data_IF_568717469087
#
_entry.id   IF_568717469087
#
_cell.length_a   1.000
_cell.length_b   1.000
_cell.length_c   1.000
_cell.angle_alpha   90.00
_cell.angle_beta   90.00
_cell.angle_gamma   90.00
#
_symmetry.space_group_name_H-M   'P 1'
#
loop_
_entity.id
_entity.type
_entity.pdbx_description
1 polymer ?
#
# COMPACT_ATOMS: atom_id res chain seq x y z
N UNK A 1 -5.67 15.27 8.04
CA UNK A 1 -5.71 15.49 6.89
C UNK A 1 -5.64 17.15 6.88
N UNK A 2 -5.20 17.91 5.82
CA UNK A 2 -5.24 19.34 5.95
C UNK A 2 -5.86 19.45 4.11
N UNK A 3 -6.81 20.40 4.78
CA UNK A 3 -7.30 20.56 3.18
C UNK A 3 -6.84 21.85 2.90
N UNK A 4 -6.19 21.42 1.47
CA UNK A 4 -5.81 22.66 0.67
C UNK A 4 -6.38 22.95 -0.87
N UNK A 5 -6.13 24.20 -1.70
CA UNK A 5 -6.36 24.19 -2.56
C UNK A 5 -5.41 23.35 -3.89
N UNK A 6 -5.67 23.09 -4.77
CA UNK A 6 -4.71 22.47 -5.78
C UNK A 6 -4.56 23.86 -6.66
N UNK A 7 -3.97 23.58 -7.98
CA UNK A 7 -3.03 24.54 -8.92
C UNK A 7 -4.27 25.47 -9.78
N UNK A 8 -5.29 24.27 -9.28
CA UNK A 8 -7.11 25.02 -10.24
C UNK A 8 -7.97 25.46 -9.56
N UNK A 9 -8.06 25.55 -8.27
CA UNK A 9 -8.27 26.33 -7.19
C UNK A 9 -9.40 25.38 -6.60
N UNK A 10 -9.20 23.81 -7.12
CA UNK A 10 -10.03 23.11 -6.17
C UNK A 10 -9.90 22.61 -5.09
N UNK A 11 -10.77 22.30 -3.88
CA UNK A 11 -10.02 21.41 -2.51
C UNK A 11 -9.95 20.16 -3.02
N UNK A 12 -8.31 19.76 -1.82
CA UNK A 12 -8.06 18.63 -2.12
C UNK A 12 -7.62 18.33 -0.78
N UNK A 13 -7.46 17.09 0.01
CA UNK A 13 -7.01 16.26 1.02
C UNK A 13 -5.87 15.92 1.20
N UNK A 14 -4.60 16.37 1.85
CA UNK A 14 -3.27 16.19 1.74
C UNK A 14 -3.12 15.42 3.34
N UNK A 15 -1.93 14.73 3.07
CA UNK A 15 -1.49 14.21 4.63
C UNK A 15 -0.97 15.37 5.76
N UNK A 16 -2.05 14.89 6.93
CA UNK A 16 -1.04 15.61 8.05
C UNK A 16 0.31 15.75 8.08
N UNK A 17 0.43 17.10 7.94
CA UNK A 17 2.26 16.72 8.05
C UNK A 17 3.01 16.41 9.48
N UNK A 18 2.37 16.30 10.52
CA UNK A 18 2.56 16.16 11.85
C UNK A 18 3.03 14.30 12.00
N UNK A 19 2.37 13.07 10.68
CA UNK A 19 2.91 12.38 10.18
C UNK A 19 4.41 11.93 10.39
N UNK A 20 5.03 13.01 9.81
CA UNK A 20 6.30 12.82 10.00
C UNK A 20 7.38 13.20 10.94
N UNK A 21 6.96 13.55 12.20
CA UNK A 21 7.46 13.91 13.05
C UNK A 21 7.51 12.86 14.22
N UNK A 22 6.69 11.74 13.86
CA UNK A 22 6.41 10.32 14.25
C UNK A 22 7.31 9.41 13.49
N UNK A 23 7.92 9.32 12.48
CA UNK A 23 9.47 9.08 12.22
C UNK A 23 10.13 8.32 13.04
N UNK A 24 10.34 7.08 13.08
CA UNK A 24 11.51 6.48 13.93
C UNK A 24 12.90 6.21 13.44
N UNK A 25 12.13 5.74 12.18
CA UNK A 25 13.29 4.82 11.45
C UNK A 25 13.39 5.74 9.57
N UNK A 26 13.70 5.62 8.79
CA UNK A 26 13.83 5.40 7.14
C UNK A 26 15.12 4.30 7.16
N UNK A 27 14.16 3.07 6.55
CA UNK A 27 15.23 1.68 6.03
C UNK A 27 15.76 2.18 4.89
N UNK A 28 16.89 1.45 4.54
CA UNK A 28 18.18 1.45 3.98
C UNK A 28 17.59 0.82 2.48
N UNK A 29 17.15 1.10 1.26
CA UNK A 29 16.52 0.78 0.36
C UNK A 29 17.59 -0.72 -0.11
N UNK A 30 18.34 -0.97 0.40
CA UNK A 30 18.92 -2.13 0.17
C UNK A 30 18.41 -3.67 0.86
N UNK A 31 17.83 -3.22 2.26
CA UNK A 31 16.78 -3.65 2.53
C UNK A 31 15.84 -4.37 2.37
N UNK A 32 15.57 -3.52 1.25
CA UNK A 32 13.54 -3.96 0.75
C UNK A 32 14.49 -4.67 -0.57
N UNK A 33 14.93 -5.21 -0.80
CA UNK A 33 16.02 -6.09 -1.39
C UNK A 33 15.87 -7.62 -1.24
N UNK A 34 15.63 -8.60 -2.07
CA UNK A 34 15.28 -8.76 -3.34
C UNK A 34 13.62 -8.95 -3.00
N UNK A 35 13.16 -8.57 -4.57
CA UNK A 35 11.28 -8.72 -4.42
C UNK A 35 11.38 -10.34 -4.88
N UNK A 36 10.21 -10.71 -3.60
CA UNK A 36 9.87 -12.33 -3.88
C UNK A 36 8.82 -12.31 -4.36
N UNK A 37 8.20 -12.72 -5.83
CA UNK A 37 6.77 -13.73 -6.34
C UNK A 37 6.44 -14.73 -5.50
N UNK A 38 5.10 -14.58 -4.89
CA UNK A 38 4.86 -15.64 -3.98
C UNK A 38 3.53 -16.29 -5.11
N UNK A 39 2.71 -15.91 -5.97
CA UNK A 39 1.75 -16.76 -6.80
C UNK A 39 2.21 -17.79 -7.57
N UNK A 40 3.86 -17.89 -7.92
CA UNK A 40 4.35 -18.49 -9.10
C UNK A 40 3.84 -18.50 -10.53
N UNK A 41 3.41 -17.46 -11.10
CA UNK A 41 3.23 -17.13 -12.20
C UNK A 41 3.95 -17.23 -12.93
N UNK A 42 4.16 -17.78 -14.05
CA UNK A 42 5.29 -18.55 -15.19
C UNK A 42 5.56 -16.92 -15.58
N UNK A 43 4.88 -16.60 -16.60
CA UNK A 43 4.94 -14.86 -16.83
C UNK A 43 5.61 -13.44 -16.13
N UNK A 44 6.20 -14.44 -14.91
CA UNK A 44 6.27 -12.67 -13.85
C UNK A 44 7.34 -13.10 -13.88
N UNK A 45 8.19 -11.70 -13.48
CA UNK A 45 9.58 -11.15 -13.57
C UNK A 45 9.64 -10.25 -12.51
N UNK A 46 10.94 -10.49 -11.90
CA UNK A 46 10.79 -9.02 -10.89
C UNK A 46 12.94 -9.00 -11.01
N UNK A 47 12.89 -7.83 -10.97
CA UNK A 47 14.31 -7.19 -10.90
C UNK A 47 14.44 -5.78 -9.89
N UNK A 48 14.92 -6.23 -8.77
CA UNK A 48 15.20 -5.06 -7.86
C UNK A 48 16.67 -4.79 -7.75
N UNK A 49 16.88 -3.56 -7.02
CA UNK A 49 18.37 -2.72 -7.09
C UNK A 49 17.77 -2.14 -6.06
N UNK A 50 18.55 -0.85 -4.99
CA UNK A 50 18.24 -0.20 -4.60
C UNK A 50 17.54 0.92 -4.69
N UNK A 51 16.61 1.02 -4.08
CA UNK A 51 15.30 2.22 -4.62
C UNK A 51 14.82 1.98 -5.85
N UNK A 52 15.03 0.79 -6.80
CA UNK A 52 14.38 1.02 -8.22
C UNK A 52 13.84 -0.74 -7.71
N UNK A 53 12.73 -1.01 -8.31
CA UNK A 53 11.90 -2.08 -8.62
C UNK A 53 11.63 -2.09 -9.89
N UNK A 54 11.90 -3.37 -10.52
CA UNK A 54 11.02 -3.51 -11.60
C UNK A 54 10.19 -4.80 -11.81
N UNK A 55 8.80 -4.62 -11.92
CA UNK A 55 8.04 -6.16 -12.22
C UNK A 55 7.29 -5.72 -13.07
N UNK A 56 6.88 -7.32 -14.09
CA UNK A 56 6.18 -7.86 -14.56
C UNK A 56 5.41 -9.25 -14.66
N UNK A 57 4.33 -8.73 -15.31
CA UNK A 57 3.05 -10.33 -15.35
C UNK A 57 2.36 -9.86 -16.34
N UNK A 58 2.76 -10.00 -17.49
CA UNK A 58 2.43 -10.03 -18.53
C UNK A 58 0.85 -11.16 -18.78
N UNK A 59 1.02 -11.83 -18.50
CA UNK A 59 -0.30 -12.95 -18.53
C UNK A 59 -0.80 -13.02 -16.77
N UNK A 60 -1.94 -12.93 -16.74
CA UNK A 60 -2.70 -12.95 -15.29
C UNK A 60 -1.89 -11.75 -14.50
N UNK A 61 -2.05 -12.78 -13.12
CA UNK A 61 -1.15 -11.72 -12.27
C UNK A 61 -0.45 -11.94 -10.98
N UNK A 62 0.16 -11.70 -10.64
CA UNK A 62 1.60 -11.79 -9.47
C UNK A 62 1.91 -10.60 -8.50
N UNK A 63 1.92 -11.06 -7.38
CA UNK A 63 2.63 -10.21 -6.06
C UNK A 63 3.73 -10.55 -5.99
N UNK A 64 4.49 -9.31 -5.89
CA UNK A 64 6.06 -8.92 -5.69
C UNK A 64 6.24 -8.36 -3.42
N UNK A 65 6.73 -9.42 -3.30
CA UNK A 65 7.16 -9.03 -1.58
C UNK A 65 8.00 -8.30 -1.53
N UNK A 66 8.38 -7.52 -0.62
CA UNK A 66 9.21 -6.90 0.06
C UNK A 66 9.50 -7.52 1.28
N UNK A 67 11.23 -7.65 1.46
CA UNK A 67 11.66 -8.18 2.23
C UNK A 67 10.91 -7.30 3.99
N UNK A 68 11.26 -8.27 4.67
CA UNK A 68 10.44 -7.52 6.19
C UNK A 68 9.29 -7.74 6.26
N UNK A 69 8.85 -7.59 7.62
CA UNK A 69 7.55 -7.53 7.93
C UNK A 69 7.08 -6.47 8.77
N UNK A 70 5.78 -5.33 8.88
CA UNK A 70 5.65 -4.03 9.15
C UNK A 70 4.30 -3.80 9.18
N UNK A 71 3.99 -3.21 10.83
CA UNK A 71 2.90 -3.14 10.93
C UNK A 71 1.95 -1.65 10.61
N UNK A 72 3.64 -0.56 11.64
CA UNK A 72 3.13 0.89 11.11
C UNK A 72 4.08 1.66 10.31
N UNK A 73 3.86 2.15 9.40
CA UNK A 73 4.63 2.71 8.02
C UNK A 73 4.27 3.42 7.10
N UNK A 74 5.44 4.09 6.48
CA UNK A 74 5.08 4.68 5.43
C UNK A 74 5.67 4.92 3.59
N UNK A 75 5.28 3.86 2.84
CA UNK A 75 6.10 3.36 2.19
C UNK A 75 5.52 4.49 0.64
N UNK A 76 6.80 4.65 0.10
CA UNK A 76 6.54 6.28 -0.92
C UNK A 76 7.59 5.91 -2.02
N UNK A 77 7.16 6.28 -3.64
CA UNK A 77 7.75 6.45 -4.18
C UNK A 77 7.03 6.98 -5.60
N UNK A 78 7.47 6.77 -6.75
CA UNK A 78 7.11 7.00 -7.85
C UNK A 78 7.05 5.75 -8.88
N UNK A 79 5.88 5.47 -9.43
CA UNK A 79 4.76 4.41 -10.13
C UNK A 79 5.22 4.72 -11.54
N UNK A 80 5.74 3.74 -12.20
CA UNK A 80 5.32 3.93 -14.21
C UNK A 80 4.61 2.59 -14.49
N UNK A 81 3.55 2.71 -15.38
CA UNK A 81 3.02 1.63 -15.46
C UNK A 81 2.95 1.42 -17.23
N UNK A 82 3.42 0.46 -17.94
CA UNK A 82 3.46 0.10 -19.18
C UNK A 82 2.59 -0.86 -19.50
N UNK A 83 1.89 -0.78 -20.53
CA UNK A 83 0.97 -1.48 -20.33
C UNK A 83 -0.81 -0.92 -20.21
N UNK A 84 -1.69 -1.90 -20.36
CA UNK A 84 -3.18 -1.75 -20.10
C UNK A 84 -3.68 -2.17 -18.57
N UNK A 85 -2.80 -3.08 -18.10
CA UNK A 85 -3.16 -3.65 -16.97
C UNK A 85 -3.63 -3.24 -16.22
N UNK A 86 -3.23 -3.45 -14.87
CA UNK A 86 -3.19 -2.98 -13.77
C UNK A 86 -1.89 -3.36 -12.79
N UNK A 87 -1.74 -2.42 -11.99
CA UNK A 87 -0.92 -2.42 -11.06
C UNK A 87 -1.42 -2.22 -9.91
N UNK A 88 -0.70 -1.88 -8.51
CA UNK A 88 -0.96 -1.54 -7.22
C UNK A 88 -0.23 -2.08 -6.08
N UNK A 89 -0.84 -1.99 -4.95
CA UNK A 89 0.34 -2.17 -3.25
C UNK A 89 -0.60 -2.91 -2.79
N UNK A 90 0.19 -4.14 -2.26
CA UNK A 90 -0.26 -4.94 -1.15
C UNK A 90 0.56 -4.52 0.04
N UNK A 91 -0.17 -5.19 1.02
CA UNK A 91 0.26 -4.53 2.41
C UNK A 91 -0.29 -5.57 3.66
N UNK A 92 0.23 -5.84 4.20
CA UNK A 92 0.16 -6.96 5.57
C UNK A 92 -0.42 -7.99 5.39
N UNK A 93 0.74 -8.33 4.15
CA UNK A 93 0.58 -9.79 3.74
C UNK A 93 0.81 -11.27 4.55
N UNK A 94 0.19 -12.21 4.34
CA UNK A 94 1.10 -13.13 5.49
C UNK A 94 1.69 -14.14 4.18
N UNK A 95 2.46 -15.59 4.27
CA UNK A 95 2.78 -16.08 3.68
C UNK A 95 1.75 -17.36 3.02
N UNK A 96 1.05 -16.65 3.24
CA UNK A 96 -0.39 -17.53 2.39
C UNK A 96 -0.63 -16.96 1.19
N UNK A 97 -0.63 -15.18 1.21
CA UNK A 97 -1.02 -14.35 -0.11
C UNK A 97 -2.00 -13.50 0.49
N UNK A 98 -2.80 -13.64 1.98
CA UNK A 98 -3.47 -13.13 2.84
C UNK A 98 -3.17 -11.83 3.19
N UNK A 99 -4.28 -10.90 3.15
CA UNK A 99 -3.75 -9.24 3.55
C UNK A 99 -4.89 -8.29 2.89
N UNK A 100 -4.18 -7.19 2.71
CA UNK A 100 -4.97 -5.76 2.07
C UNK A 100 -4.68 -5.57 0.59
N UNK A 101 -5.00 -5.67 -0.45
CA UNK A 101 -5.07 -5.10 -2.08
C UNK A 101 -5.42 -3.95 -2.10
N UNK A 102 -4.37 -3.16 -2.50
CA UNK A 102 -4.77 -1.72 -3.37
C UNK A 102 -4.66 -1.76 -4.73
N UNK A 103 -5.57 -1.85 -5.64
CA UNK A 103 -5.55 -2.04 -6.98
C UNK A 103 -5.92 -0.80 -7.32
N UNK A 104 -4.67 -0.05 -8.45
CA UNK A 104 -4.95 1.07 -8.97
C UNK A 104 -5.19 0.84 -10.48
N UNK A 105 -6.00 1.38 -11.20
CA UNK A 105 -6.47 1.53 -12.40
C UNK A 105 -6.20 3.23 -13.34
N UNK A 106 -5.08 3.23 -13.47
CA UNK A 106 -4.76 4.77 -14.01
C UNK A 106 -5.24 4.85 -15.23
N UNK A 107 -5.57 4.23 -15.87
CA UNK A 107 -6.53 4.63 -17.20
C UNK A 107 -7.83 5.48 -16.79
N UNK A 108 -8.60 4.95 -15.68
CA UNK A 108 -9.72 4.80 -15.28
C UNK A 108 -9.83 6.38 -13.91
N UNK A 109 -8.86 5.99 -13.62
CA UNK A 109 -8.82 6.63 -12.62
C UNK A 109 -9.44 6.55 -10.90
N UNK A 110 -9.53 4.90 -10.89
CA UNK A 110 -9.92 4.55 -9.68
C UNK A 110 -8.87 3.56 -8.54
N UNK A 111 -9.02 4.54 -7.82
CA UNK A 111 -8.61 2.94 -6.47
C UNK A 111 -9.17 2.29 -5.70
N UNK A 112 -8.72 1.26 -5.58
CA UNK A 112 -9.60 0.08 -4.59
C UNK A 112 -8.73 -0.84 -3.92
N UNK A 113 -9.39 -0.65 -2.30
CA UNK A 113 -9.14 -1.08 -1.23
C UNK A 113 -9.67 -2.67 -1.41
N UNK A 114 -9.50 -4.05 -1.00
CA UNK A 114 -9.70 -5.07 -0.66
C UNK A 114 -8.86 -5.50 0.62
N UNK A 115 -9.92 -6.49 1.21
CA UNK A 115 -9.24 -7.76 1.99
C UNK A 115 -9.34 -9.04 0.92
N UNK A 116 -8.48 -9.78 0.92
CA UNK A 116 -8.15 -10.57 0.06
C UNK A 116 -7.17 -11.74 0.72
N UNK A 117 -8.02 -12.90 0.85
CA UNK A 117 -7.29 -14.35 1.51
C UNK A 117 -8.21 -15.34 1.73
N UNK A 118 -7.86 -16.52 2.71
CA UNK A 118 -8.56 -17.44 2.89
C UNK A 118 -9.55 -17.17 3.89
N UNK A 119 -10.96 -17.84 3.60
CA UNK A 119 -11.89 -17.27 4.60
C UNK A 119 -11.57 -18.50 5.70
N UNK A 120 -11.26 -17.97 7.05
CA UNK A 120 -10.86 -19.27 8.30
C UNK A 120 -12.57 -19.71 8.44
N UNK A 121 -13.58 -18.52 8.60
CA UNK A 121 -15.15 -19.05 9.15
C UNK A 121 -15.89 -19.70 7.66
N UNK A 122 -15.57 -19.78 6.53
CA UNK A 122 -16.69 -20.15 5.24
C UNK A 122 -16.72 -21.39 5.46
N UNK A 123 -16.02 -22.67 6.55
CA UNK A 123 -16.77 -23.79 5.99
C UNK A 123 -16.05 -25.05 5.08
N UNK A 124 -15.53 -24.41 3.93
CA UNK A 124 -15.17 -24.83 2.70
C UNK A 124 -13.53 -24.69 2.96
N UNK A 125 -12.93 -25.83 3.38
CA UNK A 125 -11.10 -25.35 3.22
C UNK A 125 -11.26 -25.06 1.52
N UNK A 126 -9.98 -24.05 2.02
CA UNK A 126 -9.79 -23.38 0.55
C UNK A 126 -10.88 -21.70 -0.13
N UNK A 127 -11.67 -21.95 0.47
CA UNK A 127 -12.82 -20.89 0.04
C UNK A 127 -12.30 -19.31 0.04
N UNK A 128 -11.77 -19.24 -1.35
CA UNK A 128 -10.79 -17.70 -1.75
C UNK A 128 -11.67 -16.75 -1.14
N UNK A 129 -11.37 -15.94 0.04
CA UNK A 129 -12.41 -14.36 0.13
C UNK A 129 -11.86 -12.95 -0.62
N UNK A 130 -12.71 -12.60 -1.01
CA UNK A 130 -12.28 -11.10 -1.92
C UNK A 130 -13.33 -10.47 -1.48
N UNK A 131 -13.09 -9.66 -0.31
CA UNK A 131 -14.24 -8.22 0.42
C UNK A 131 -13.69 -7.00 -0.71
N UNK A 132 -14.48 -6.49 -1.30
CA UNK A 132 -14.16 -5.15 -1.42
C UNK A 132 -14.48 -3.84 -0.30
N UNK A 133 -13.48 -3.21 0.19
CA UNK A 133 -13.35 -2.20 1.53
C UNK A 133 -14.03 -0.84 1.01
N UNK A 134 -12.95 -0.59 -0.04
CA UNK A 134 -13.24 0.93 -0.15
C UNK A 134 -12.90 0.96 -1.73
N UNK A 135 -13.83 2.39 -2.29
CA UNK A 135 -13.78 2.42 -3.54
C UNK A 135 -13.35 4.13 -3.32
N UNK A 136 -12.19 4.40 -4.44
CA UNK A 136 -11.97 5.81 -4.45
C UNK A 136 -12.17 6.31 -6.26
N UNK A 137 -12.17 7.57 -6.85
CA UNK A 137 -11.78 7.89 -7.80
C UNK A 137 -10.87 9.18 -7.46
N UNK A 138 -10.09 9.01 -8.36
CA UNK A 138 -8.35 9.95 -8.28
C UNK A 138 -8.31 10.58 -9.89
N UNK A 139 -7.89 11.71 -10.26
CA UNK A 139 -7.60 12.21 -11.74
C UNK A 139 -6.63 12.06 -11.99
N UNK A 140 -6.32 11.54 -13.26
CA UNK A 140 -5.39 10.56 -13.77
C UNK A 140 -4.42 11.49 -14.18
N UNK A 141 -3.15 11.23 -13.92
CA UNK A 141 -2.27 12.39 -14.00
C UNK A 141 -1.14 11.57 -15.45
N UNK A 142 -0.49 12.20 -16.13
CA UNK A 142 1.12 11.80 -16.63
C UNK A 142 1.69 11.14 -15.60
N UNK A 143 2.77 10.41 -15.53
CA UNK A 143 3.61 9.16 -15.44
C UNK A 143 4.63 10.49 -14.85
N UNK A 144 5.59 10.12 -13.99
CA UNK A 144 4.83 9.31 -12.55
C UNK A 144 3.96 9.61 -11.84
N UNK A 145 3.52 8.29 -11.71
CA UNK A 145 2.39 8.66 -10.25
C UNK A 145 3.18 8.66 -8.85
N UNK A 146 3.16 9.35 -8.18
CA UNK A 146 3.70 9.51 -6.99
C UNK A 146 2.56 9.14 -6.14
N UNK A 147 3.21 8.10 -5.48
CA UNK A 147 2.53 7.39 -4.33
C UNK A 147 3.10 7.65 -2.93
N UNK A 148 1.82 7.47 -1.89
CA UNK A 148 2.48 7.07 -0.64
C UNK A 148 1.38 6.28 0.22
N UNK A 149 1.88 5.43 0.77
CA UNK A 149 0.67 5.06 1.47
C UNK A 149 1.16 4.53 2.81
N UNK A 150 0.37 4.97 3.97
CA UNK A 150 0.46 5.45 5.39
C UNK A 150 -0.14 3.74 5.76
N UNK A 151 0.35 3.33 6.53
CA UNK A 151 -0.21 2.70 7.55
C UNK A 151 0.20 2.51 9.18
N UNK A 152 -1.03 2.85 10.08
CA UNK A 152 -0.64 3.00 11.44
C UNK A 152 -2.02 2.36 12.03
N UNK A 153 -1.84 1.84 12.94
CA UNK A 153 -2.56 0.65 13.75
C UNK A 153 -3.77 0.18 12.78
N UNK A 154 -4.98 0.76 12.66
CA UNK A 154 -6.06 0.42 12.17
C UNK A 154 -6.00 1.29 10.66
N UNK A 155 -5.16 2.87 10.77
CA UNK A 155 -5.97 3.77 10.18
C UNK A 155 -4.77 2.96 8.63
N UNK A 156 -5.68 3.25 7.33
CA UNK A 156 -5.01 3.25 6.24
C UNK A 156 -5.24 4.31 5.22
N UNK A 157 -3.89 4.96 4.77
CA UNK A 157 -4.19 6.27 3.49
C UNK A 157 -3.73 5.85 2.49
N UNK A 158 -3.89 6.15 1.42
CA UNK A 158 -3.25 6.03 -0.17
C UNK A 158 -3.48 7.59 0.05
N UNK A 159 -2.13 8.26 -0.64
CA UNK A 159 -2.31 9.32 -1.74
C UNK A 159 -1.54 9.48 -2.71
N UNK A 160 -1.63 9.86 -4.04
CA UNK A 160 -1.69 9.77 -4.78
C UNK A 160 -0.95 11.47 -5.62
N UNK A 161 0.15 11.82 -6.15
CA UNK A 161 0.77 13.18 -6.58
C UNK A 161 0.03 14.41 -5.36
N UNK A 162 0.82 13.35 -3.83
CA UNK A 162 0.61 14.51 -2.80
C UNK A 162 -0.85 14.67 -2.32
N UNK A 163 -1.82 14.12 -2.86
CA UNK A 163 -3.12 14.28 -2.53
C UNK A 163 -3.80 12.82 -2.06
N UNK A 164 -4.43 13.05 -0.97
CA UNK A 164 -5.13 11.63 -0.41
C UNK A 164 -6.57 11.16 -1.24
N UNK A 165 -6.21 10.13 -1.71
CA UNK A 165 -7.34 9.63 -2.51
C UNK A 165 -8.35 8.64 -1.52
N UNK A 166 -7.93 7.59 -0.97
CA UNK A 166 -8.36 6.66 0.08
C UNK A 166 -7.99 6.77 1.41
N UNK A 167 -8.73 6.36 2.26
CA UNK A 167 -8.38 6.29 3.62
C UNK A 167 -9.87 5.21 3.96
N UNK A 168 -9.08 4.28 5.06
CA UNK A 168 -9.87 3.54 5.81
C UNK A 168 -9.54 2.95 7.08
N UNK A 169 -9.96 2.62 8.02
CA UNK A 169 -10.10 2.01 9.36
C UNK A 169 -10.42 0.72 9.06
N UNK A 170 -9.45 -0.10 9.48
CA UNK A 170 -9.87 -1.77 9.31
C UNK A 170 -8.87 -2.53 10.06
N UNK A 171 -9.29 -3.25 10.51
CA UNK A 171 -8.07 -4.39 11.70
C UNK A 171 -7.93 -5.65 11.24
N UNK A 172 -8.92 -6.43 10.16
CA UNK A 172 -8.77 -7.67 9.76
C UNK A 172 -7.29 -8.28 9.71
N UNK A 173 -6.36 -7.38 8.84
CA UNK A 173 -5.01 -7.61 9.34
C UNK A 173 -3.92 -6.58 9.67
N UNK A 174 -3.33 -6.99 10.73
CA UNK A 174 -2.63 -6.34 11.78
C UNK A 174 -0.81 -6.35 11.33
N UNK A 175 -0.32 -6.84 10.63
CA UNK A 175 1.19 -6.87 10.11
C UNK A 175 1.34 -8.12 9.27
N UNK A 176 2.17 -7.81 8.52
CA UNK A 176 2.80 -8.77 7.71
C UNK A 176 3.85 -7.67 6.68
N UNK A 177 3.99 -8.93 5.64
CA UNK A 177 4.95 -8.40 4.66
C UNK A 177 4.00 -7.33 3.60
N UNK A 178 4.90 -6.12 2.65
CA UNK A 178 4.68 -5.38 2.05
C UNK A 178 4.75 -5.50 0.83
N UNK A 179 4.40 -5.12 -0.32
CA UNK A 179 5.17 -5.01 -1.58
C UNK A 179 3.61 -4.13 -2.73
N UNK A 180 3.77 -5.03 -3.95
CA UNK A 180 3.46 -4.22 -5.10
C UNK A 180 2.72 -5.88 -6.31
N UNK A 181 1.38 -5.55 -6.41
CA UNK A 181 1.34 -6.53 -7.44
C UNK A 181 1.11 -5.91 -9.17
N UNK A 182 1.43 -7.00 -9.90
CA UNK A 182 1.03 -6.22 -11.40
C UNK A 182 0.16 -7.40 -12.19
N UNK A 183 -0.91 -6.74 -13.23
CA UNK A 183 -2.19 -7.82 -13.67
C UNK A 183 -1.57 -7.25 -15.41
N UNK A 184 -1.53 -8.30 -16.30
CA UNK A 184 -1.05 -7.66 -17.41
C UNK A 184 -0.33 -6.79 -17.96
N UNK A 185 0.88 -6.72 -16.72
CA UNK A 185 0.95 -5.04 -17.05
C UNK A 185 3.46 -5.19 -16.33
N UNK A 186 3.49 -4.51 -16.72
CA UNK A 186 5.10 -4.10 -16.56
C UNK A 186 4.77 -2.61 -15.46
N UNK A 187 5.44 -2.99 -14.59
CA UNK A 187 5.47 -2.08 -13.09
C UNK A 187 6.68 -1.73 -12.83
N UNK A 188 7.38 -0.21 -12.95
CA UNK A 188 8.45 0.10 -12.55
C UNK A 188 8.14 1.12 -11.44
N UNK A 189 9.13 0.88 -10.11
CA UNK A 189 8.79 2.12 -9.20
C UNK A 189 10.48 2.79 -8.76
N UNK A 190 9.95 3.99 -8.69
CA UNK A 190 11.79 4.73 -8.43
C UNK A 190 11.35 5.52 -7.22
N UNK A 191 12.54 5.69 -6.52
CA UNK A 191 12.68 6.19 -5.57
C UNK A 191 11.55 5.88 -4.08
N UNK A 192 11.93 4.41 -3.94
CA UNK A 192 11.49 3.65 -3.15
C UNK A 192 11.72 4.17 -1.48
N UNK A 193 10.96 4.51 -0.58
CA UNK A 193 11.34 4.54 0.85
C UNK A 193 10.37 4.00 1.74
N UNK A 194 10.86 3.45 2.75
CA UNK A 194 10.12 2.76 3.76
C UNK A 194 10.56 3.60 4.93
N UNK A 195 9.64 4.50 5.92
CA UNK A 195 10.08 4.45 7.00
C UNK A 195 8.90 4.04 7.80
N UNK A 196 9.41 3.65 9.06
CA UNK A 196 8.81 2.87 10.00
C UNK A 196 8.44 4.23 11.36
N UNK A 197 7.34 3.99 12.28
CA UNK A 197 6.65 4.47 13.06
C UNK A 197 6.84 4.15 14.38
N UNK A 198 7.21 5.42 15.22
CA UNK A 198 7.33 4.45 16.45
C UNK A 198 5.95 4.33 17.24
N UNK A 199 5.45 3.16 17.44
CA UNK A 199 4.49 2.61 18.48
C UNK A 199 4.36 3.95 19.43
N UNK A 200 3.18 4.35 19.30
CA UNK A 200 2.97 5.54 20.36
C UNK A 200 3.06 4.72 21.80
N UNK A 201 4.04 4.63 22.57
CA UNK A 201 3.90 4.14 24.04
C UNK A 201 2.51 5.06 25.01
N UNK A 202 1.65 3.92 24.81
CA UNK A 202 0.52 3.98 25.33
C UNK A 202 0.25 5.56 26.57
N UNK A 203 0.03 6.96 25.87
CA UNK A 203 0.14 7.82 26.90
C UNK A 203 -0.35 7.62 28.14
N UNK A 204 0.13 7.83 29.39
CA UNK A 204 -0.01 7.43 31.01
C UNK A 204 -1.11 8.57 30.33
N UNK A 205 -2.57 8.22 30.33
CA UNK A 205 -3.88 8.51 29.99
C UNK A 205 -4.11 8.69 32.64
N UNK A 206 -3.35 9.95 32.89
CA UNK A 206 -3.70 9.86 34.39
C UNK A 206 -5.27 9.41 34.65
N UNK A 207 -5.28 8.54 35.78
CA UNK A 207 -6.28 7.92 36.15
C UNK A 207 -7.64 8.55 36.84
N UNK A 208 -7.35 9.76 36.35
CA UNK A 208 -8.33 10.78 36.77
C UNK A 208 -9.48 11.09 35.55
N UNK A 209 -9.31 9.57 34.52
CA UNK A 209 -10.31 10.32 33.78
C UNK A 209 -11.08 8.25 33.39
N UNK A 210 -11.24 7.83 34.31
CA UNK A 210 -11.29 6.40 34.20
C UNK A 210 -12.53 6.45 35.39
N UNK A 211 -13.25 7.68 35.37
CA UNK A 211 -14.37 7.88 36.32
C UNK A 211 -15.83 8.54 36.05
N UNK A 212 -15.64 8.99 34.65
CA UNK A 212 -16.67 10.03 33.92
C UNK A 212 -17.44 9.17 33.04
#
# INVERSE_FOLDING_TARGET
>A
KELVADDEGRLRLKRFAGFEALIASTLDPQQLVPLQAILGNPSASAVATPGVCHMACEGGMEIFLLQGEYDDFLLSGDMYLEGKGKCGLVLRVNDQGDGYFLSLDFYKGLAQLRAWGHNPEGGHEGAFHYQPLQTANFLPTPEPHRFSLLAHGQYLELSLNDFVVLTLADDQFTQGRIGFYAEGAKLRVEGLTLNTYTTPTSPDYPETLAGL
#
